data_IF_901406178814
#
_entry.id   IF_901406178814
#
_cell.length_a   1.000
_cell.length_b   1.000
_cell.length_c   1.000
_cell.angle_alpha   90.00
_cell.angle_beta   90.00
_cell.angle_gamma   90.00
#
_symmetry.space_group_name_H-M   'P 1'
#
loop_
_entity.id
_entity.type
_entity.pdbx_description
1 polymer ?
#
# COMPACT_ATOMS: atom_id res chain seq x y z
N UNK A 1 -15.83 6.29 4.24
CA UNK A 1 -16.65 6.39 2.89
C UNK A 1 -15.40 6.11 1.76
N UNK A 2 -14.78 7.38 1.30
CA UNK A 2 -13.61 7.24 0.17
C UNK A 2 -13.09 6.04 0.06
N UNK A 3 -12.47 6.02 1.35
CA UNK A 3 -11.51 4.66 1.46
C UNK A 3 -12.18 3.53 0.78
N UNK A 4 -13.34 3.10 1.84
CA UNK A 4 -14.42 1.63 1.28
C UNK A 4 -14.58 1.35 0.20
N UNK A 5 -15.13 2.95 -0.42
CA UNK A 5 -15.33 2.87 -2.22
C UNK A 5 -14.09 2.02 -3.07
N UNK A 6 -13.24 3.07 -2.72
CA UNK A 6 -11.93 2.69 -3.49
C UNK A 6 -11.56 1.11 -3.26
N UNK A 7 -11.75 0.75 -2.16
CA UNK A 7 -11.81 -0.93 -1.80
C UNK A 7 -12.43 -1.54 -2.93
N UNK A 8 -13.65 -1.33 -2.77
CA UNK A 8 -14.65 -1.62 -3.95
C UNK A 8 -14.17 -1.81 -4.66
N UNK A 9 -14.00 -0.75 -5.70
CA UNK A 9 -13.77 -0.29 -7.08
C UNK A 9 -12.44 -1.07 -7.31
N UNK A 10 -11.41 -1.46 -6.33
CA UNK A 10 -10.26 -2.49 -6.57
C UNK A 10 -10.93 -3.62 -6.61
N UNK A 11 -11.80 -4.37 -5.71
CA UNK A 11 -12.43 -5.35 -6.21
C UNK A 11 -12.92 -5.83 -7.52
N UNK A 12 -13.73 -4.53 -7.83
CA UNK A 12 -14.61 -4.81 -9.28
C UNK A 12 -13.15 -4.58 -10.49
N UNK A 13 -12.11 -3.94 -10.08
CA UNK A 13 -11.35 -4.02 -11.38
C UNK A 13 -10.35 -5.32 -11.37
N UNK A 14 -9.86 -5.93 -10.43
CA UNK A 14 -9.37 -7.16 -9.71
C UNK A 14 -10.60 -8.23 -10.47
N UNK A 15 -11.62 -8.40 -10.01
CA UNK A 15 -12.25 -9.46 -10.42
C UNK A 15 -13.10 -9.16 -12.27
N UNK A 16 -12.87 -8.00 -12.76
CA UNK A 16 -13.31 -7.88 -14.16
C UNK A 16 -11.93 -8.53 -15.15
N UNK A 17 -10.22 -8.05 -14.32
CA UNK A 17 -9.35 -8.43 -14.84
C UNK A 17 -9.07 -10.02 -14.53
N UNK A 18 -9.29 -10.98 -13.72
CA UNK A 18 -9.54 -11.98 -13.63
C UNK A 18 -10.60 -13.10 -14.63
N UNK A 19 -11.69 -12.09 -14.39
CA UNK A 19 -12.42 -12.57 -15.50
C UNK A 19 -11.75 -12.97 -16.57
N UNK A 20 -11.71 -11.93 -17.48
CA UNK A 20 -10.94 -11.58 -19.01
C UNK A 20 -9.49 -12.62 -19.11
N UNK A 21 -8.82 -12.92 -17.64
CA UNK A 21 -7.66 -13.63 -18.24
C UNK A 21 -8.00 -15.25 -17.79
N UNK A 22 -9.01 -15.71 -16.84
CA UNK A 22 -9.78 -16.68 -17.03
C UNK A 22 -10.52 -16.98 -18.66
N UNK A 23 -11.36 -16.58 -18.99
CA UNK A 23 -11.61 -16.49 -20.32
C UNK A 23 -10.35 -17.43 -21.87
N UNK A 24 -9.38 -16.35 -20.91
CA UNK A 24 -8.08 -17.36 -22.45
C UNK A 24 -7.49 -18.08 -21.62
N UNK A 25 -7.79 -18.93 -20.33
CA UNK A 25 -7.25 -20.22 -20.30
C UNK A 25 -5.47 -19.39 -19.07
N UNK A 26 -5.97 -18.50 -18.89
CA UNK A 26 -4.66 -17.66 -17.62
C UNK A 26 -4.94 -17.88 -16.29
N UNK A 27 -4.04 -17.80 -15.52
CA UNK A 27 -4.04 -17.92 -14.00
C UNK A 27 -4.60 -16.65 -13.95
N UNK A 28 -5.08 -16.19 -12.42
CA UNK A 28 -5.34 -15.01 -11.93
C UNK A 28 -4.18 -13.90 -11.60
N UNK A 29 -4.35 -12.92 -11.92
CA UNK A 29 -3.81 -11.13 -11.88
C UNK A 29 -2.64 -11.96 -10.58
N UNK A 30 -2.97 -11.93 -9.45
CA UNK A 30 -2.22 -11.98 -8.23
C UNK A 30 -1.53 -13.52 -8.14
N UNK A 31 -1.42 -14.32 -8.79
CA UNK A 31 -0.91 -15.59 -8.92
C UNK A 31 -0.04 -15.44 -9.86
N UNK A 32 0.19 -14.55 -10.85
CA UNK A 32 0.92 -14.77 -12.16
C UNK A 32 1.83 -13.31 -11.92
N UNK A 33 1.43 -12.24 -11.00
CA UNK A 33 2.51 -11.27 -10.61
C UNK A 33 3.14 -11.34 -9.44
N UNK A 34 4.68 -10.69 -9.21
CA UNK A 34 5.24 -11.09 -8.01
C UNK A 34 5.07 -10.28 -7.35
N UNK A 35 4.92 -11.03 -6.00
CA UNK A 35 3.99 -10.14 -4.57
C UNK A 35 4.36 -8.70 -4.61
N UNK A 36 5.75 -8.32 -4.20
CA UNK A 36 5.58 -6.87 -4.71
C UNK A 36 5.28 -5.92 -5.40
N UNK A 37 5.22 -6.52 -6.44
CA UNK A 37 4.69 -5.95 -8.07
C UNK A 37 2.98 -5.69 -7.74
N UNK A 38 2.32 -7.13 -7.31
CA UNK A 38 1.25 -6.83 -6.76
C UNK A 38 0.46 -5.91 -5.88
N UNK A 39 1.59 -5.72 -5.21
CA UNK A 39 1.13 -4.91 -3.25
C UNK A 39 1.59 -3.52 -4.07
N UNK A 40 2.37 -3.17 -4.87
CA UNK A 40 2.74 -1.91 -5.42
C UNK A 40 1.42 -1.17 -6.14
N UNK A 41 0.65 -2.46 -7.12
CA UNK A 41 -0.16 -2.23 -8.09
C UNK A 41 -1.61 -1.59 -7.14
N UNK A 42 -1.87 -2.44 -5.83
CA UNK A 42 -3.04 -2.42 -4.95
C UNK A 42 -2.79 -0.69 -4.44
N UNK A 43 -1.19 -0.62 -3.97
CA UNK A 43 -1.30 0.80 -3.74
C UNK A 43 -1.68 1.98 -4.23
N UNK A 44 -0.78 1.78 -5.72
CA UNK A 44 -1.02 2.21 -6.68
C UNK A 44 -2.48 3.26 -7.10
N UNK A 45 -3.48 2.14 -7.49
CA UNK A 45 -4.92 1.97 -7.45
C UNK A 45 -5.26 2.63 -6.24
N UNK A 46 -4.80 2.38 -5.16
CA UNK A 46 -5.71 2.84 -3.47
C UNK A 46 -5.85 4.72 -3.96
N UNK A 47 -4.40 4.72 -4.02
CA UNK A 47 -4.05 6.47 -4.24
C UNK A 47 -5.01 7.24 -5.32
N UNK A 48 -5.14 6.89 -6.10
CA UNK A 48 -5.89 7.00 -7.11
C UNK A 48 -6.90 7.16 -7.37
N UNK A 49 -7.76 6.03 -6.44
CA UNK A 49 -8.88 6.08 -5.74
C UNK A 49 -9.52 7.09 -4.95
N UNK A 50 -8.33 7.45 -3.64
CA UNK A 50 -8.77 8.36 -3.35
C UNK A 50 -8.30 9.43 -3.27
N UNK A 51 -7.56 9.80 -4.40
CA UNK A 51 -7.54 11.37 -4.60
C UNK A 51 -8.32 11.48 -5.75
N UNK A 52 -9.41 10.55 -6.06
CA UNK A 52 -10.40 10.91 -7.12
C UNK A 52 -11.82 11.12 -6.65
N UNK A 53 -11.75 10.96 -4.92
CA UNK A 53 -12.69 10.62 -4.27
C UNK A 53 -12.80 11.93 -3.35
N UNK A 54 -11.42 12.56 -3.00
CA UNK A 54 -11.37 13.14 -1.72
C UNK A 54 -10.92 14.51 -2.43
N UNK A 55 -11.52 15.49 -2.06
CA UNK A 55 -11.58 17.16 -2.32
C UNK A 55 -10.47 17.78 -1.77
N UNK A 56 -9.72 16.82 -0.76
CA UNK A 56 -8.82 17.63 0.01
C UNK A 56 -7.53 17.48 -0.09
N UNK A 57 -7.44 16.09 -0.73
CA UNK A 57 -5.87 15.66 -1.59
C UNK A 57 -6.10 15.30 -3.00
N UNK A 58 -4.40 15.12 -3.33
CA UNK A 58 -4.34 15.08 -4.85
C UNK A 58 -3.25 13.93 -4.48
N UNK A 59 -3.61 12.88 -5.94
CA UNK A 59 -1.76 12.50 -5.86
C UNK A 59 -0.21 13.53 -6.02
N UNK A 60 0.57 12.95 -5.93
CA UNK A 60 1.73 13.58 -6.06
C UNK A 60 2.16 13.54 -7.52
N UNK A 61 2.20 14.57 -8.25
CA UNK A 61 2.64 14.49 -9.91
C UNK A 61 3.92 14.40 -9.78
N UNK A 62 4.35 14.74 -9.16
CA UNK A 62 6.43 14.43 -9.03
C UNK A 62 6.55 12.89 -9.11
N UNK A 63 7.48 12.58 -10.32
CA UNK A 63 7.75 11.03 -10.68
C UNK A 63 8.79 10.59 -9.14
N UNK A 64 8.34 9.85 -8.70
CA UNK A 64 9.23 9.08 -7.78
C UNK A 64 8.79 10.27 -6.20
N UNK A 65 7.86 11.36 -6.62
CA UNK A 65 7.82 12.22 -5.04
C UNK A 65 6.80 11.32 -4.53
N UNK A 66 7.69 12.13 -3.22
CA UNK A 66 6.44 11.69 -1.68
C UNK A 66 6.03 12.56 -1.00
N UNK A 67 5.29 12.48 0.04
CA UNK A 67 4.35 11.54 0.13
C UNK A 67 3.77 11.33 -0.93
N UNK A 68 2.49 9.98 -0.66
CA UNK A 68 2.18 9.11 -2.38
C UNK A 68 0.89 10.86 -2.57
N UNK A 69 -0.08 11.04 -1.57
CA UNK A 69 -0.87 11.92 -1.38
C UNK A 69 -0.84 13.20 -0.79
N UNK A 70 -1.04 14.19 -1.61
CA UNK A 70 -0.68 15.70 -1.13
C UNK A 70 -2.18 16.54 -1.17
N UNK A 71 -2.32 17.56 0.49
CA UNK A 71 -3.13 17.97 0.95
C UNK A 71 -2.90 19.47 -0.85
N UNK A 72 -4.00 19.68 -1.37
CA UNK A 72 -4.41 20.59 -2.57
C UNK A 72 -3.75 21.32 -2.03
N UNK A 73 -3.40 22.23 -2.69
CA UNK A 73 -2.89 23.52 -3.06
C UNK A 73 -1.76 24.04 -2.22
N UNK A 74 -1.02 22.81 -1.61
CA UNK A 74 -0.27 23.28 -0.55
C UNK A 74 1.14 23.30 -1.16
N UNK A 75 1.39 22.12 -2.29
CA UNK A 75 2.63 22.33 -2.87
C UNK A 75 2.40 23.02 -4.46
N UNK A 76 3.39 23.74 -5.10
CA UNK A 76 3.16 24.08 -6.44
C UNK A 76 2.70 23.09 -7.68
N UNK A 77 1.65 22.75 -8.76
CA UNK A 77 0.98 22.07 -9.34
C UNK A 77 1.15 20.92 -8.78
N UNK A 78 0.88 20.58 -7.56
CA UNK A 78 0.47 19.29 -6.95
C UNK A 78 1.71 18.17 -6.86
N UNK A 79 3.02 18.88 -7.59
CA UNK A 79 4.48 18.17 -7.39
C UNK A 79 5.52 18.41 -6.20
N UNK A 80 6.12 17.46 -5.67
CA UNK A 80 6.90 17.58 -4.52
C UNK A 80 7.67 16.21 -4.55
N UNK A 81 9.57 15.93 -4.70
CA UNK A 81 9.98 15.19 -5.04
C UNK A 81 9.91 14.38 -3.01
N UNK A 82 10.30 15.39 -2.00
CA UNK A 82 10.35 15.06 -1.03
C UNK A 82 9.43 16.26 -0.25
N UNK A 83 7.88 16.36 0.42
CA UNK A 83 7.06 16.87 1.13
C UNK A 83 6.78 16.40 2.28
N UNK A 84 6.70 17.40 2.93
CA UNK A 84 6.80 17.08 4.86
C UNK A 84 5.40 17.17 5.30
N UNK A 85 4.02 17.39 3.95
CA UNK A 85 2.95 16.88 4.40
C UNK A 85 2.02 16.30 3.43
N UNK A 86 1.34 15.07 3.96
CA UNK A 86 0.67 14.22 3.15
C UNK A 86 0.70 12.90 3.64
N UNK A 87 0.50 12.14 2.76
CA UNK A 87 -0.37 10.81 3.25
C UNK A 87 0.86 9.77 2.56
N UNK A 88 1.68 8.90 3.21
CA UNK A 88 1.82 7.91 2.35
C UNK A 88 1.36 6.78 2.24
N UNK A 89 1.13 6.17 1.20
CA UNK A 89 -0.24 4.51 0.83
C UNK A 89 1.35 3.44 1.10
N UNK A 90 1.13 2.94 2.29
CA UNK A 90 1.30 1.25 1.23
C UNK A 90 0.05 0.18 1.27
N UNK A 91 0.38 -0.79 0.48
CA UNK A 91 -0.44 -2.00 0.29
C UNK A 91 0.65 -3.51 0.71
N UNK A 92 0.09 -4.29 1.82
CA UNK A 92 1.10 -5.64 2.56
C UNK A 92 0.01 -6.38 2.61
N UNK A 93 0.78 -7.78 2.42
CA UNK A 93 0.12 -8.78 2.68
C UNK A 93 0.57 -9.10 3.80
N UNK A 94 1.64 -8.50 4.62
CA UNK A 94 1.73 -8.63 6.16
C UNK A 94 1.19 -7.68 6.84
N UNK A 95 0.63 -8.33 7.86
CA UNK A 95 -0.17 -7.74 8.78
C UNK A 95 0.55 -6.78 10.12
N UNK A 96 1.72 -6.85 9.69
CA UNK A 96 3.05 -6.04 10.25
C UNK A 96 4.56 -5.64 9.76
N UNK A 97 5.52 -5.04 10.10
CA UNK A 97 7.00 -4.71 9.69
C UNK A 97 6.97 -4.23 8.47
N UNK A 98 6.55 -3.38 8.01
CA UNK A 98 5.81 -2.03 6.77
C UNK A 98 7.20 -1.52 6.44
N UNK A 99 7.58 -1.28 5.64
CA UNK A 99 8.78 -0.90 5.11
C UNK A 99 8.62 0.41 4.43
N UNK A 100 9.24 1.16 4.91
CA UNK A 100 9.54 2.67 3.78
C UNK A 100 10.94 3.12 3.77
N UNK A 101 11.16 4.10 2.70
CA UNK A 101 12.97 4.20 2.97
C UNK A 101 13.50 4.81 3.64
N UNK A 102 13.01 5.57 4.31
CA UNK A 102 13.15 6.55 5.05
C UNK A 102 12.51 6.83 6.63
N UNK A 103 13.43 7.17 8.02
CA UNK A 103 12.91 6.65 9.25
C UNK A 103 12.45 8.46 9.31
N UNK A 104 11.31 8.61 8.70
CA UNK A 104 10.51 10.21 9.11
C UNK A 104 9.21 10.46 9.68
N UNK A 105 8.98 11.44 10.25
CA UNK A 105 7.66 12.00 10.60
C UNK A 105 6.69 12.15 9.38
N UNK A 106 6.00 11.54 9.16
CA UNK A 106 4.59 11.19 8.01
C UNK A 106 3.59 10.18 8.45
N UNK A 107 1.88 11.15 8.19
CA UNK A 107 1.43 10.35 7.81
C UNK A 107 1.25 8.78 6.88
N UNK A 108 1.32 7.76 7.48
CA UNK A 108 0.98 6.13 7.07
C UNK A 108 -0.02 5.60 6.88
N UNK A 109 -0.74 5.23 5.76
CA UNK A 109 -2.03 4.34 5.70
C UNK A 109 -1.18 3.26 4.72
N UNK A 110 -1.67 2.26 5.64
CA UNK A 110 -1.36 0.72 5.11
C UNK A 110 -2.58 0.08 4.74
N UNK A 111 -2.87 -0.58 3.37
CA UNK A 111 -3.64 -1.44 2.78
C UNK A 111 -3.47 -2.69 3.11
N UNK A 112 -3.90 -3.87 4.50
CA UNK A 112 -4.04 -4.79 4.77
C UNK A 112 -4.50 -5.95 4.07
N UNK A 113 -4.08 -6.44 2.75
CA UNK A 113 -4.82 -7.51 2.50
C UNK A 113 -4.29 -9.24 2.43
N UNK A 114 -5.71 -10.11 1.90
CA UNK A 114 -5.09 -11.35 1.83
C UNK A 114 -5.21 -11.52 0.24
N UNK A 115 -4.58 -12.60 -0.37
CA UNK A 115 -4.86 -13.16 -1.67
C UNK A 115 -3.91 -13.86 -2.12
N UNK A 116 -4.06 -15.23 -3.09
CA UNK A 116 -3.32 -15.88 -3.88
C UNK A 116 -1.72 -15.09 -3.97
N UNK A 117 -1.00 -16.14 -4.24
CA UNK A 117 0.29 -16.09 -5.04
C UNK A 117 1.09 -16.49 -5.81
N UNK A 118 2.05 -16.70 -7.10
CA UNK A 118 2.57 -17.62 -7.92
C UNK A 118 3.82 -19.00 -6.49
N UNK A 119 3.14 -18.50 -5.35
CA UNK A 119 4.14 -19.90 -4.65
C UNK A 119 2.76 -20.90 -4.24
N UNK A 120 1.63 -20.22 -4.12
CA UNK A 120 0.54 -21.08 -3.46
C UNK A 120 0.01 -21.48 -4.86
N UNK A 121 0.27 -20.97 -6.10
CA UNK A 121 -0.20 -21.63 -7.53
C UNK A 121 0.89 -23.02 -7.78
N UNK A 122 2.20 -22.46 -7.40
CA UNK A 122 3.57 -23.64 -7.32
C UNK A 122 3.04 -24.58 -6.22
N UNK A 123 2.76 -24.52 -5.99
CA UNK A 123 2.41 -25.64 -4.79
C UNK A 123 0.52 -26.39 -4.75
N UNK A 124 0.01 -25.88 -5.82
CA UNK A 124 -1.43 -26.33 -5.64
C UNK A 124 -2.66 -26.14 -4.66
N UNK A 125 -2.01 -25.03 -4.13
CA UNK A 125 -3.18 -24.18 -3.08
C UNK A 125 -4.10 -23.60 -3.90
N UNK A 126 -5.70 -24.40 -3.20
CA UNK A 126 -6.63 -23.54 -3.90
C UNK A 126 -6.47 -22.10 -3.91
N UNK A 127 -6.74 -21.18 -4.93
CA UNK A 127 -7.52 -19.82 -4.97
C UNK A 127 -7.85 -19.91 -4.19
N UNK A 128 -7.34 -18.59 -3.51
CA UNK A 128 -8.21 -17.66 -2.56
C UNK A 128 -8.65 -16.11 -3.16
N UNK A 129 -9.81 -16.20 -2.83
CA UNK A 129 -10.37 -14.69 -3.22
C UNK A 129 -9.67 -13.59 -2.35
N UNK A 130 -9.29 -12.44 -3.45
CA UNK A 130 -8.75 -10.95 -2.38
C UNK A 130 -9.40 -10.93 -1.81
N UNK A 131 -9.18 -10.08 -0.95
CA UNK A 131 -9.55 -9.37 0.18
C UNK A 131 -8.72 -8.64 1.07
N UNK A 132 -9.25 -7.22 1.29
CA UNK A 132 -8.77 -6.30 2.45
C UNK A 132 -9.09 -6.91 4.13
N UNK A 133 -8.14 -7.21 4.91
CA UNK A 133 -8.19 -7.04 5.70
C UNK A 133 -8.39 -6.14 7.12
N UNK A 134 -7.40 -5.09 6.76
CA UNK A 134 -7.35 -4.10 7.24
C UNK A 134 -6.89 -3.20 6.96
N UNK A 135 -7.26 -1.43 6.91
CA UNK A 135 -6.45 -0.25 6.77
C UNK A 135 -6.21 0.49 8.01
N UNK A 136 -5.41 0.33 8.80
CA UNK A 136 -5.03 1.13 9.27
C UNK A 136 -3.68 2.41 9.24
N UNK A 137 -3.84 3.09 9.84
CA UNK A 137 -3.14 4.20 9.33
C UNK A 137 -2.86 5.43 10.73
N UNK A 138 -1.65 6.14 10.93
CA UNK A 138 -1.44 7.00 11.63
C UNK A 138 -0.39 8.38 11.24
N UNK A 139 0.17 9.00 12.14
CA UNK A 139 1.32 9.98 12.36
C UNK A 139 2.02 9.11 12.73
N UNK A 140 3.08 8.77 12.46
CA UNK A 140 4.24 7.90 12.60
C UNK A 140 5.42 9.27 12.77
N UNK A 141 6.28 9.22 13.73
CA UNK A 141 7.23 9.75 13.59
C UNK A 141 8.52 9.29 13.94
N UNK A 142 9.82 10.06 13.51
CA UNK A 142 11.14 9.23 13.12
C UNK A 142 11.38 7.90 13.78
N UNK A 143 11.24 8.00 15.60
CA UNK A 143 11.73 7.12 16.55
C UNK A 143 10.70 5.89 16.58
N UNK A 144 9.46 6.03 15.49
CA UNK A 144 8.73 4.50 15.17
C UNK A 144 9.60 3.52 14.47
N UNK A 145 10.59 4.23 13.57
CA UNK A 145 11.10 3.57 12.58
C UNK A 145 12.48 2.74 13.14
N UNK A 146 13.19 1.66 12.62
CA UNK A 146 14.36 0.91 12.24
C UNK A 146 14.67 0.85 10.95
N UNK A 147 16.07 1.56 10.79
CA UNK A 147 16.45 1.36 9.71
C UNK A 147 17.54 1.00 9.41
N UNK A 148 17.54 -0.61 8.65
CA UNK A 148 18.86 -1.16 8.34
C UNK A 148 20.04 -0.78 7.93
N UNK A 149 21.39 -1.08 8.69
CA UNK A 149 22.29 -0.70 7.88
C UNK A 149 23.04 -1.00 6.72
N UNK A 150 23.27 -0.68 5.59
CA UNK A 150 24.19 -0.59 4.96
C UNK A 150 25.58 -1.36 4.94
N UNK A 151 25.43 -2.82 5.25
CA UNK A 151 27.18 -3.35 5.01
C UNK A 151 27.80 -3.04 3.88
N UNK A 152 28.85 -2.83 3.71
CA UNK A 152 29.38 -2.20 2.32
C UNK A 152 29.58 -3.79 1.46
N UNK A 153 29.25 -4.71 1.89
CA UNK A 153 29.11 -5.95 0.85
C UNK A 153 27.30 -5.87 0.80
N UNK A 154 26.65 -5.24 0.91
CA UNK A 154 25.13 -5.42 0.74
C UNK A 154 25.07 -4.59 -0.75
N UNK A 155 24.03 -5.52 -1.34
CA UNK A 155 23.37 -4.48 -2.80
C UNK A 155 21.89 -3.94 -2.23
N UNK A 156 21.31 -4.34 -1.00
CA UNK A 156 20.47 -3.71 -0.83
C UNK A 156 20.12 -2.37 -0.58
N UNK A 157 18.92 -1.70 -1.42
CA UNK A 157 18.78 -0.37 -0.27
C UNK A 157 18.06 -0.38 0.70
N UNK A 158 18.86 0.76 1.86
CA UNK A 158 18.64 0.59 3.51
C UNK A 158 17.05 0.78 3.35
N UNK A 159 16.33 0.36 4.55
CA UNK A 159 15.33 0.41 4.26
C UNK A 159 14.90 0.60 5.99
N UNK A 160 13.70 1.63 6.17
CA UNK A 160 13.37 1.65 7.26
C UNK A 160 11.99 0.95 7.68
N UNK A 161 11.94 -0.13 8.64
CA UNK A 161 10.91 -0.77 9.19
C UNK A 161 9.96 -0.32 10.49
N UNK A 162 8.78 -0.76 10.25
CA UNK A 162 7.93 0.43 11.67
C UNK A 162 8.32 -0.83 11.92
N UNK A 163 8.67 0.14 13.18
CA UNK A 163 9.08 -0.74 15.19
C UNK A 163 7.07 -0.99 15.92
N UNK A 164 7.12 -1.59 16.73
CA UNK A 164 6.26 -1.68 17.93
C UNK A 164 5.86 -0.46 18.48
N UNK A 165 6.06 0.19 18.57
CA UNK A 165 5.52 1.74 18.89
C UNK A 165 4.38 2.13 17.59
N UNK A 166 4.94 2.60 16.44
CA UNK A 166 4.46 2.83 15.04
C UNK A 166 2.93 1.85 14.89
N UNK A 167 3.48 0.63 14.95
CA UNK A 167 2.57 -0.40 14.70
C UNK A 167 1.12 0.13 16.07
N UNK A 168 1.74 -0.04 16.99
CA UNK A 168 0.64 0.37 18.51
C UNK A 168 -0.08 1.25 17.52
N UNK A 169 0.15 2.18 17.44
CA UNK A 169 0.06 3.84 17.02
C UNK A 169 -1.08 3.46 15.66
N UNK A 170 -0.68 2.98 14.78
CA UNK A 170 -1.79 2.92 13.90
C UNK A 170 -2.54 1.28 14.08
N UNK A 171 -2.40 1.26 15.20
CA UNK A 171 -3.41 -0.30 15.22
C UNK A 171 -4.73 -0.02 16.34
N UNK A 172 -4.13 1.25 16.70
CA UNK A 172 -5.31 1.91 17.72
C UNK A 172 -6.39 3.29 16.97
N UNK A 173 -5.36 3.91 15.86
CA UNK A 173 -6.23 4.11 14.80
C UNK A 173 -6.68 3.53 13.20
N UNK A 174 -7.27 2.63 13.74
CA UNK A 174 -7.75 1.89 12.29
C UNK A 174 -9.01 2.67 11.73
N UNK A 175 -9.02 2.59 10.28
CA UNK A 175 -9.99 2.98 9.62
C UNK A 175 -11.23 1.98 9.26
N UNK A 176 -10.65 0.87 8.67
CA UNK A 176 -11.04 -0.63 8.78
C UNK A 176 -11.25 -1.94 9.01
N UNK A 177 -11.81 -2.62 9.10
CA UNK A 177 -11.26 -4.00 9.52
C UNK A 177 -12.46 -4.90 9.34
N UNK A 178 -11.70 -6.17 8.33
CA UNK A 178 -12.80 -7.09 7.94
C UNK A 178 -13.15 -7.69 9.12
N UNK A 179 -14.94 -8.52 9.47
CA UNK A 179 -15.64 -8.86 10.39
C UNK A 179 -15.43 -10.46 10.49
N UNK A 180 -13.98 -10.65 10.16
CA UNK A 180 -13.92 -12.17 9.92
C UNK A 180 -13.37 -12.93 11.37
#
# INVERSE_FOLDING_TARGET
MHIQQGMGDFLDFLGFINQQLNGRGMDRLESIMMQANFSSLVGEFMINAIAKRCASLVKNQHHNGHPDLLPVGIYPGDAVLHGREGIEIKASRYRSGWQGHNAETIWLLVFVFESSTPRDEAQKIAPRPFRFVSVIGALVDATDWSVSGRSAASRRTPTASILRSGYEKMMANWIYRSQD
#
